data_IF_887121880775
#
_entry.id   IF_887121880775
#
_cell.length_a   1.000
_cell.length_b   1.000
_cell.length_c   1.000
_cell.angle_alpha   90.00
_cell.angle_beta   90.00
_cell.angle_gamma   90.00
#
_symmetry.space_group_name_H-M   'P 1'
#
loop_
_entity.id
_entity.type
_entity.pdbx_description
1 polymer ?
#
# COMPACT_ATOMS: atom_id res chain seq x y z
N UNK A 1 -26.63 15.18 -9.96
CA UNK A 1 -25.89 15.06 -8.78
C UNK A 1 -24.48 14.05 -8.51
N UNK A 2 -22.83 14.65 -8.79
CA UNK A 2 -22.14 13.54 -8.72
C UNK A 2 -22.48 12.62 -6.90
N UNK A 3 -22.95 11.75 -7.22
CA UNK A 3 -23.31 10.26 -5.83
C UNK A 3 -21.89 10.18 -5.28
N UNK A 4 -22.46 9.65 -4.04
CA UNK A 4 -21.51 9.45 -2.87
C UNK A 4 -20.25 8.33 -3.13
N UNK A 5 -20.97 7.77 -4.15
CA UNK A 5 -19.96 6.79 -4.61
C UNK A 5 -19.08 6.84 -5.92
N UNK A 6 -19.04 8.15 -6.11
CA UNK A 6 -17.80 8.53 -7.18
C UNK A 6 -17.14 9.47 -6.47
N UNK A 7 -17.09 10.13 -5.17
CA UNK A 7 -16.83 10.72 -4.29
C UNK A 7 -15.41 9.36 -3.61
N UNK A 8 -15.88 8.41 -3.09
CA UNK A 8 -15.37 7.46 -2.08
C UNK A 8 -14.54 6.75 -3.44
N UNK A 9 -14.94 5.95 -4.74
CA UNK A 9 -13.58 5.67 -5.66
C UNK A 9 -12.85 6.64 -5.98
N UNK A 10 -13.22 8.12 -5.88
CA UNK A 10 -11.54 8.62 -5.74
C UNK A 10 -10.67 9.14 -4.41
N UNK A 11 -11.47 8.80 -3.55
CA UNK A 11 -10.15 8.76 -2.27
C UNK A 11 -10.28 7.51 -1.60
N UNK A 12 -10.29 6.25 -2.46
CA UNK A 12 -10.36 4.95 -2.02
C UNK A 12 -8.56 4.92 -2.30
N UNK A 13 -8.05 5.32 -3.20
CA UNK A 13 -6.55 4.85 -3.17
C UNK A 13 -5.56 5.46 -1.99
N UNK A 14 -6.17 7.11 -1.90
CA UNK A 14 -5.46 7.60 -0.82
C UNK A 14 -6.05 7.13 0.92
N UNK A 15 -7.06 6.68 0.86
CA UNK A 15 -7.67 5.82 2.17
C UNK A 15 -6.87 4.71 2.01
N UNK A 16 -6.75 3.94 1.39
CA UNK A 16 -6.38 2.55 1.54
C UNK A 16 -4.82 3.00 1.70
N UNK A 17 -3.50 3.82 1.28
CA UNK A 17 -2.89 3.87 1.25
C UNK A 17 -2.44 4.24 2.94
N UNK A 18 -3.10 5.24 3.36
CA UNK A 18 -3.09 5.70 4.69
C UNK A 18 -3.20 5.01 5.54
N UNK A 19 -4.12 4.11 5.59
CA UNK A 19 -4.66 2.38 6.50
C UNK A 19 -3.06 1.94 6.38
N UNK A 20 -2.20 1.55 5.19
CA UNK A 20 -1.16 0.78 5.29
C UNK A 20 -0.01 1.59 5.92
N UNK A 21 -0.08 2.84 5.76
CA UNK A 21 0.75 3.72 6.20
C UNK A 21 0.67 3.58 8.26
N UNK A 22 -0.52 4.11 8.55
CA UNK A 22 -0.88 3.69 10.14
C UNK A 22 -0.35 2.28 10.54
N UNK A 23 -0.53 1.02 9.55
CA UNK A 23 -0.18 0.02 10.16
C UNK A 23 1.23 -0.18 10.22
N UNK A 24 2.36 0.38 9.39
CA UNK A 24 3.79 0.50 8.86
C UNK A 24 3.86 1.12 10.16
N UNK A 25 3.83 2.35 10.27
CA UNK A 25 3.86 2.71 11.69
C UNK A 25 3.81 2.06 12.66
N UNK A 26 3.25 1.24 13.31
CA UNK A 26 2.84 0.75 14.36
C UNK A 26 4.27 -0.63 14.69
N UNK A 27 4.89 -1.02 13.13
CA UNK A 27 5.71 -1.82 13.11
C UNK A 27 6.69 -1.00 13.47
N UNK A 28 7.24 0.05 12.65
CA UNK A 28 8.48 0.68 12.81
C UNK A 28 8.76 1.05 14.19
N UNK A 29 7.07 1.18 15.26
CA UNK A 29 6.97 1.65 16.76
C UNK A 29 7.50 0.27 17.67
N UNK A 30 7.26 -0.99 16.77
CA UNK A 30 7.50 -2.28 17.63
C UNK A 30 8.92 -2.67 17.77
N UNK A 31 9.33 -2.57 16.31
CA UNK A 31 10.51 -3.16 16.07
C UNK A 31 11.84 -1.89 16.30
N UNK A 32 11.64 -0.63 16.75
CA UNK A 32 12.62 0.30 16.76
C UNK A 32 13.21 -0.47 18.46
N UNK A 33 13.36 -1.07 18.97
CA UNK A 33 13.89 -1.66 19.82
C UNK A 33 14.21 -3.10 20.33
N UNK A 34 13.19 -3.51 19.61
CA UNK A 34 12.68 -5.28 20.08
C UNK A 34 12.55 -6.05 18.72
N UNK A 35 13.20 -7.18 18.61
CA UNK A 35 12.77 -8.69 17.00
C UNK A 35 12.58 -9.78 18.16
N UNK A 36 11.42 -9.74 17.27
CA UNK A 36 10.43 -11.26 17.65
C UNK A 36 11.66 -12.27 17.37
N UNK A 37 11.86 -13.62 17.80
CA UNK A 37 12.87 -14.30 17.66
C UNK A 37 12.90 -14.91 15.99
N UNK A 38 11.77 -15.38 15.82
CA UNK A 38 11.32 -16.14 14.23
C UNK A 38 12.12 -14.61 13.55
N UNK A 39 11.91 -13.74 13.90
CA UNK A 39 12.67 -12.54 12.51
C UNK A 39 13.79 -12.32 12.84
N UNK A 40 14.84 -13.05 13.67
CA UNK A 40 15.98 -12.54 14.21
C UNK A 40 17.09 -12.82 13.42
N UNK A 41 16.95 -13.67 12.36
CA UNK A 41 17.79 -13.66 11.20
C UNK A 41 17.26 -12.36 10.43
N UNK A 42 16.47 -11.99 9.81
CA UNK A 42 16.20 -11.06 8.95
C UNK A 42 16.52 -9.55 9.72
N UNK A 43 16.59 -9.58 10.72
CA UNK A 43 16.70 -8.33 11.74
C UNK A 43 18.60 -8.09 11.67
N UNK A 44 19.45 -9.41 12.02
CA UNK A 44 20.79 -9.24 11.56
C UNK A 44 20.85 -8.52 10.33
N UNK A 45 20.00 -9.47 9.34
CA UNK A 45 20.79 -8.22 7.99
C UNK A 45 20.14 -6.92 7.55
N UNK A 46 19.36 -6.50 8.10
CA UNK A 46 18.50 -5.26 8.05
C UNK A 46 17.55 -4.97 8.83
N UNK A 47 18.07 -3.57 10.06
CA UNK A 47 16.98 -3.64 10.99
C UNK A 47 15.43 -3.85 10.80
N UNK A 48 14.91 -4.35 11.35
CA UNK A 48 13.29 -4.75 11.34
C UNK A 48 12.31 -3.09 10.77
N UNK A 49 12.92 -2.50 11.71
CA UNK A 49 11.83 -1.21 11.54
C UNK A 49 12.32 -0.06 10.15
N UNK A 50 13.62 -0.13 9.90
CA UNK A 50 13.85 0.38 8.40
C UNK A 50 13.24 0.17 6.98
N UNK A 51 12.70 -1.40 7.02
CA UNK A 51 11.71 -1.41 5.77
C UNK A 51 10.39 -0.91 6.01
N UNK A 52 9.90 -0.87 7.16
CA UNK A 52 8.54 -0.30 7.73
C UNK A 52 8.40 1.16 7.61
N UNK A 53 9.67 2.16 7.74
CA UNK A 53 9.85 3.17 7.50
C UNK A 53 10.09 3.40 6.36
N UNK A 54 10.38 3.16 5.86
CA UNK A 54 10.34 3.16 4.31
C UNK A 54 8.53 3.00 3.67
N UNK A 55 8.27 2.12 3.92
CA UNK A 55 6.84 2.21 3.84
C UNK A 55 6.51 3.51 4.19
N UNK A 56 6.19 3.65 5.47
CA UNK A 56 5.35 4.59 6.05
C UNK A 56 5.47 5.57 5.29
N UNK A 57 6.44 6.63 4.71
CA UNK A 57 6.83 7.51 4.11
C UNK A 57 6.43 7.62 3.04
N UNK A 58 6.73 6.19 2.27
CA UNK A 58 5.87 6.37 0.77
C UNK A 58 4.59 6.43 0.94
N UNK A 59 3.74 5.56 1.39
CA UNK A 59 2.38 5.80 1.56
C UNK A 59 1.77 6.95 2.40
N UNK A 60 2.62 7.74 3.22
CA UNK A 60 1.70 8.67 4.24
C UNK A 60 1.98 10.12 2.67
N UNK A 61 3.21 9.67 2.02
CA UNK A 61 3.60 10.99 0.57
C UNK A 61 2.58 10.31 -0.33
N UNK A 62 2.73 9.25 -0.45
CA UNK A 62 1.52 9.03 -1.86
C UNK A 62 -0.13 9.27 -1.25
N UNK A 63 -0.52 9.36 0.10
CA UNK A 63 -2.04 9.23 0.51
C UNK A 63 -1.89 10.44 0.23
N UNK A 64 -1.09 11.77 1.01
CA UNK A 64 -1.64 13.22 1.75
C UNK A 64 -1.56 13.88 -0.36
N UNK A 65 -1.41 13.48 -0.97
CA UNK A 65 -1.44 14.67 -2.16
C UNK A 65 -3.21 14.13 -2.69
N UNK A 66 -3.43 15.75 -2.44
CA UNK A 66 -5.12 15.88 -2.93
C UNK A 66 -5.48 15.33 -4.18
N UNK A 67 -6.54 15.14 -4.47
CA UNK A 67 -7.12 14.51 -5.74
C UNK A 67 -6.94 15.73 -6.68
N UNK A 68 -7.25 16.92 -6.63
CA UNK A 68 -7.38 18.15 -6.96
C UNK A 68 -5.89 18.60 -7.33
N UNK A 69 -4.67 17.88 -6.84
CA UNK A 69 -2.94 18.30 -7.08
C UNK A 69 -2.93 18.35 -9.11
N UNK A 70 -2.20 18.65 -9.48
CA UNK A 70 -1.31 18.91 -10.53
C UNK A 70 -0.78 17.57 -11.07
N UNK A 71 -0.97 17.24 -11.78
CA UNK A 71 -0.70 15.66 -12.60
C UNK A 71 0.98 15.00 -12.44
N UNK A 72 1.94 16.38 -12.65
CA UNK A 72 3.17 15.37 -12.01
C UNK A 72 2.35 14.67 -10.43
N UNK A 73 2.39 15.92 -9.78
CA UNK A 73 2.23 15.21 -8.59
C UNK A 73 1.54 13.85 -7.96
N UNK A 74 0.35 14.12 -8.73
CA UNK A 74 -1.11 12.80 -8.87
C UNK A 74 0.56 11.41 -9.28
N UNK A 75 1.04 11.13 -10.60
CA UNK A 75 1.80 10.67 -11.10
C UNK A 75 2.97 10.02 -9.77
N UNK A 76 3.82 11.21 -9.44
CA UNK A 76 4.41 10.64 -8.27
C UNK A 76 3.83 9.83 -7.33
N UNK A 77 2.43 10.31 -6.27
CA UNK A 77 1.85 10.03 -5.51
C UNK A 77 1.48 8.66 -5.84
N UNK A 78 1.00 8.24 -7.25
CA UNK A 78 0.55 7.13 -7.53
C UNK A 78 1.98 5.86 -7.06
N UNK A 79 3.07 6.41 -7.88
CA UNK A 79 4.33 5.93 -7.86
C UNK A 79 4.78 5.60 -6.38
N UNK A 80 4.97 6.44 -5.67
CA UNK A 80 4.79 6.06 -4.02
C UNK A 80 4.04 5.62 -3.52
N UNK A 81 2.71 5.67 -3.84
CA UNK A 81 1.66 4.40 -3.20
C UNK A 81 2.07 3.02 -3.63
N UNK A 82 2.72 2.44 -5.23
CA UNK A 82 2.60 1.74 -5.58
C UNK A 82 4.24 0.98 -5.27
N UNK A 83 5.00 1.61 -4.80
CA UNK A 83 6.42 1.17 -4.36
C UNK A 83 6.00 0.72 -2.65
N UNK A 84 5.31 1.60 -2.31
CA UNK A 84 5.26 1.32 -0.49
C UNK A 84 4.21 0.36 -0.32
N UNK A 85 3.56 -0.06 -1.48
CA UNK A 85 2.34 -1.43 -1.56
C UNK A 85 3.53 -2.70 -1.83
N UNK A 86 4.47 -2.47 -2.87
CA UNK A 86 5.25 -3.79 -3.25
C UNK A 86 6.39 -4.31 -1.73
N UNK A 87 6.62 -3.21 -1.68
CA UNK A 87 7.67 -3.70 -0.19
C UNK A 87 6.65 -4.13 0.62
N UNK A 88 5.86 -3.00 1.18
CA UNK A 88 4.72 -3.80 2.80
C UNK A 88 4.59 -5.72 2.24
N UNK A 89 4.42 -5.54 0.58
CA UNK A 89 4.00 -6.96 0.55
C UNK A 89 5.06 -7.90 0.58
N UNK A 90 6.04 -7.09 -0.29
CA UNK A 90 7.20 -8.26 0.40
C UNK A 90 8.08 -8.27 1.96
N UNK A 91 7.68 -7.38 2.65
CA UNK A 91 7.66 -7.73 3.82
C UNK A 91 6.93 -8.71 4.76
N UNK A 92 5.21 -8.60 4.15
CA UNK A 92 4.44 -9.58 5.25
C UNK A 92 4.83 -10.67 4.25
N UNK A 93 5.27 -11.23 3.43
CA UNK A 93 5.68 -12.27 2.37
C UNK A 93 6.85 -13.37 3.61
N UNK A 94 7.98 -12.38 3.67
CA UNK A 94 9.29 -12.26 4.11
C UNK A 94 8.22 -13.06 5.95
N UNK A 95 7.60 -12.60 6.02
CA UNK A 95 7.48 -12.41 7.95
C UNK A 95 6.02 -13.66 7.80
N UNK A 96 5.43 -13.97 7.03
CA UNK A 96 4.91 -15.19 6.42
C UNK A 96 6.12 -16.64 6.60
N UNK A 97 7.28 -16.44 6.23
CA UNK A 97 7.78 -17.82 5.28
C UNK A 97 8.51 -18.01 6.77
N UNK A 98 8.59 -16.69 7.72
CA UNK A 98 9.90 -16.44 8.62
C UNK A 98 9.39 -17.48 9.72
N UNK A 99 8.08 -17.28 10.06
CA UNK A 99 7.05 -17.72 11.22
C UNK A 99 6.76 -19.22 10.96
N UNK A 100 6.44 -19.27 9.58
CA UNK A 100 6.56 -21.01 8.91
C UNK A 100 7.51 -21.70 9.35
N UNK A 101 8.76 -21.29 9.36
CA UNK A 101 10.00 -22.11 9.68
C UNK A 101 10.90 -22.08 10.68
N UNK A 102 10.38 -20.78 11.59
CA UNK A 102 10.57 -20.52 12.79
C UNK A 102 10.29 -22.02 14.39
N UNK A 103 9.06 -22.41 14.00
CA UNK A 103 8.08 -23.40 14.93
C UNK A 103 7.14 -24.30 14.00
N UNK A 104 8.02 -25.04 14.19
CA UNK A 104 7.19 -26.47 13.30
C UNK A 104 5.65 -26.94 13.94
N UNK A 105 5.55 -26.64 15.29
CA UNK A 105 4.32 -26.87 15.83
C UNK A 105 3.04 -26.48 15.60
N UNK A 106 3.63 -24.55 16.17
CA UNK A 106 2.43 -23.31 15.80
C UNK A 106 2.42 -22.23 15.55
N UNK A 107 3.84 -22.26 14.84
CA UNK A 107 4.30 -21.45 13.59
C UNK A 107 3.16 -21.04 12.78
N UNK A 108 2.65 -22.16 11.70
CA UNK A 108 2.09 -22.19 10.39
C UNK A 108 0.73 -21.68 11.11
N UNK A 109 0.30 -20.85 12.21
CA UNK A 109 -0.83 -20.46 12.67
C UNK A 109 -0.54 -18.77 12.11
N UNK A 110 0.27 -18.53 12.71
CA UNK A 110 0.96 -17.10 12.65
C UNK A 110 1.46 -16.91 10.82
N UNK A 111 1.76 -18.10 10.63
CA UNK A 111 2.33 -17.63 8.62
C UNK A 111 1.22 -17.64 8.10
N UNK A 112 -0.31 -18.44 8.57
CA UNK A 112 -1.06 -18.06 7.50
C UNK A 112 -2.22 -16.79 7.79
N UNK A 113 -2.08 -16.21 8.98
CA UNK A 113 -2.72 -14.52 9.36
C UNK A 113 -1.81 -13.57 8.52
N UNK A 114 -0.30 -14.35 8.11
CA UNK A 114 0.67 -13.32 7.57
C UNK A 114 0.33 -13.65 5.83
N UNK A 115 0.14 -13.99 5.77
CA UNK A 115 -0.30 -14.67 4.16
C UNK A 115 -1.72 -14.25 3.58
N UNK A 116 -2.63 -13.87 4.74
CA UNK A 116 -3.89 -13.61 4.38
C UNK A 116 -3.97 -12.14 3.96
N UNK A 117 -2.65 -11.33 5.19
CA UNK A 117 -2.31 -10.32 5.13
C UNK A 117 -1.44 -9.24 3.84
N UNK A 118 -0.88 -10.57 3.16
CA UNK A 118 0.00 -10.07 2.22
C UNK A 118 -0.80 -10.45 1.17
N UNK A 119 -2.13 -11.16 0.91
CA UNK A 119 -3.09 -11.20 -0.21
C UNK A 119 -3.83 -9.93 -0.03
N UNK A 120 -3.77 -9.94 0.71
CA UNK A 120 -4.93 -8.07 1.27
C UNK A 120 -4.11 -6.97 0.96
N UNK A 121 -2.81 -7.22 0.79
CA UNK A 121 -1.86 -5.87 0.89
C UNK A 121 -1.28 -6.00 -0.74
N UNK A 122 -1.64 -6.79 -1.55
CA UNK A 122 -1.27 -7.19 -2.97
C UNK A 122 -2.61 -6.78 -3.75
N UNK A 123 -3.92 -6.84 -3.32
CA UNK A 123 -5.57 -6.44 -3.89
C UNK A 123 -5.57 -4.76 -3.53
N UNK A 124 -4.96 -4.25 -2.31
CA UNK A 124 -5.17 -2.88 -1.92
C UNK A 124 -3.96 -2.21 -2.74
N UNK A 125 -2.82 -2.91 -3.12
CA UNK A 125 -1.97 -2.38 -3.57
C UNK A 125 -2.33 -2.45 -5.18
N UNK A 126 -3.43 -2.76 -6.12
CA UNK A 126 -3.85 -3.15 -6.93
C UNK A 126 -4.92 -1.26 -6.83
N UNK A 127 -5.64 -1.48 -6.09
CA UNK A 127 -6.51 -0.48 -5.69
C UNK A 127 -5.32 1.11 -5.33
N UNK A 128 -4.69 1.00 -5.25
CA UNK A 128 -3.81 2.09 -4.98
C UNK A 128 -2.80 2.27 -5.74
N UNK A 129 -2.62 1.67 -7.03
CA UNK A 129 -1.95 1.73 -8.08
C UNK A 129 -3.01 2.92 -9.13
N UNK A 130 -4.39 2.01 -9.18
CA UNK A 130 -5.43 2.77 -10.00
C UNK A 130 -5.38 4.37 -10.13
N UNK A 131 -5.51 5.20 -10.61
CA UNK A 131 -6.02 6.44 -10.58
C UNK A 131 -7.55 6.24 -11.79
N UNK A 132 -8.69 6.76 -10.75
CA UNK A 132 -10.00 6.87 -11.06
C UNK A 132 -9.62 7.84 -12.41
N UNK A 133 -9.99 7.69 -13.63
CA UNK A 133 -9.90 8.70 -14.49
C UNK A 133 -11.46 9.43 -13.93
N UNK A 134 -11.35 10.54 -14.26
CA UNK A 134 -12.22 11.29 -14.38
C UNK A 134 -12.97 11.15 -15.16
N UNK A 135 -14.19 10.64 -15.42
CA UNK A 135 -14.88 10.02 -16.94
C UNK A 135 -15.06 11.57 -17.92
N UNK A 136 -14.58 12.98 -17.64
CA UNK A 136 -14.58 13.37 -18.83
C UNK A 136 -13.51 13.91 -19.69
N UNK A 137 -12.41 12.28 -19.72
CA UNK A 137 -11.94 11.99 -20.92
C UNK A 137 -12.35 11.29 -21.97
N UNK A 138 -13.76 10.65 -21.79
CA UNK A 138 -14.24 10.23 -22.29
C UNK A 138 -15.66 10.71 -23.33
N UNK A 139 -15.96 11.81 -22.59
CA UNK A 139 -17.06 12.65 -22.50
C UNK A 139 -16.53 13.61 -23.86
N UNK A 140 -14.84 14.40 -23.52
CA UNK A 140 -14.54 14.85 -24.59
C UNK A 140 -14.32 14.38 -26.32
N UNK A 141 -14.33 13.13 -26.37
CA UNK A 141 -14.05 12.43 -27.42
C UNK A 141 -14.99 12.50 -28.92
N UNK A 142 -16.25 12.09 -28.36
CA UNK A 142 -16.84 12.63 -29.16
C UNK A 142 -18.15 14.18 -29.42
N UNK A 143 -17.19 14.90 -29.49
CA UNK A 143 -17.70 16.52 -29.76
C UNK A 143 -17.07 16.29 -31.60
N UNK A 144 -16.75 15.74 -32.27
CA UNK A 144 -16.42 15.68 -33.71
C UNK A 144 -17.99 16.89 -34.17
N UNK A 145 -18.02 17.61 -34.45
CA UNK A 145 -18.65 18.64 -35.40
C UNK A 145 -19.44 18.36 -36.77
N UNK A 146 -20.56 18.13 -36.95
CA UNK A 146 -20.80 18.07 -38.05
C UNK A 146 -20.43 19.01 -39.23
N UNK A 147 -19.52 19.10 -40.05
CA UNK A 147 -19.44 20.24 -40.80
C UNK A 147 -20.03 20.18 -41.95
N UNK A 148 -20.93 21.37 -42.55
CA UNK A 148 -21.88 21.80 -43.41
C UNK A 148 -20.95 22.25 -44.24
#
# INVERSE_FOLDING_TARGET
>A
MAGWQSALSRAAPRVAALTWAAYAVTRVAAYASTSPPQLQQVHEILPLWIPWTVVATLLVLGGLVPPRAGLRSKALARGMRQWGSVISTMTLGIWAVAFLLADASRGWVSAVNYFMLTAFAVLSGWIMSREVASVRAVQGGDAYAPMD
#
